data_IF_030598847478
#
_entry.id   IF_030598847478
#
_cell.length_a   1.000
_cell.length_b   1.000
_cell.length_c   1.000
_cell.angle_alpha   90.00
_cell.angle_beta   90.00
_cell.angle_gamma   90.00
#
_symmetry.space_group_name_H-M   'P 1'
#
loop_
_entity.id
_entity.type
_entity.pdbx_description
1 polymer ?
#
# COMPACT_ATOMS: atom_id res chain seq x y z
N UNK A 1 5.60 4.35 -2.60
CA UNK A 1 5.80 4.13 -3.91
C UNK A 1 5.06 4.92 -4.91
N UNK A 2 5.39 5.11 -6.03
CA UNK A 2 4.51 5.03 -7.35
C UNK A 2 3.36 4.38 -7.64
N UNK A 3 3.49 3.08 -7.54
CA UNK A 3 1.97 2.27 -7.51
C UNK A 3 1.62 1.49 -6.52
N UNK A 4 0.42 1.73 -6.78
CA UNK A 4 -0.42 1.00 -5.09
C UNK A 4 -0.48 -0.60 -5.64
N UNK A 5 -0.14 -1.18 -4.53
CA UNK A 5 0.13 -2.37 -3.90
C UNK A 5 -1.27 -3.05 -2.90
N UNK A 6 -1.04 -4.02 -2.96
CA UNK A 6 -2.41 -5.02 -2.68
C UNK A 6 -1.05 -6.16 -1.94
N UNK A 7 -1.14 -6.74 -0.91
CA UNK A 7 -0.06 -7.82 -1.03
C UNK A 7 -0.50 -8.20 0.71
N UNK A 8 -0.24 -9.91 0.91
CA UNK A 8 -0.05 -10.62 1.84
C UNK A 8 1.34 -11.33 2.20
N UNK A 9 1.98 -11.15 3.39
CA UNK A 9 2.97 -11.50 4.12
C UNK A 9 2.59 -12.99 4.57
N UNK A 10 3.22 -14.08 4.78
CA UNK A 10 3.09 -14.94 5.84
C UNK A 10 4.94 -15.43 6.03
N UNK A 11 5.04 -15.35 7.20
CA UNK A 11 6.11 -15.99 8.20
C UNK A 11 5.91 -17.03 8.51
N UNK A 12 6.65 -18.13 8.73
CA UNK A 12 6.70 -19.32 9.03
C UNK A 12 8.52 -19.53 9.75
N UNK A 13 8.33 -20.73 10.62
CA UNK A 13 9.66 -21.63 10.89
C UNK A 13 9.85 -22.15 9.51
N UNK A 14 10.91 -22.98 9.30
CA UNK A 14 11.55 -23.75 8.63
C UNK A 14 11.20 -25.05 8.89
N UNK A 15 10.74 -25.89 7.81
CA UNK A 15 10.75 -27.52 7.68
C UNK A 15 11.15 -27.96 9.12
N UNK A 16 12.49 -27.99 8.89
CA UNK A 16 13.63 -28.48 9.44
C UNK A 16 13.48 -27.95 10.90
N UNK A 17 12.39 -27.10 11.52
CA UNK A 17 12.65 -26.94 12.83
C UNK A 17 10.94 -26.98 13.40
N UNK A 18 10.13 -27.54 12.78
CA UNK A 18 8.76 -28.16 12.92
C UNK A 18 8.67 -28.81 13.75
N UNK A 19 7.62 -29.31 14.84
CA UNK A 19 7.57 -30.52 15.67
C UNK A 19 7.18 -31.63 14.52
N UNK A 20 7.53 -32.37 14.84
CA UNK A 20 6.97 -33.77 14.28
C UNK A 20 7.41 -34.18 12.40
N UNK A 21 8.46 -32.90 12.13
CA UNK A 21 9.00 -33.17 10.79
C UNK A 21 7.46 -32.62 9.78
N UNK A 22 6.41 -31.70 10.47
CA UNK A 22 5.34 -31.41 9.36
C UNK A 22 6.23 -30.07 8.36
N UNK A 23 5.47 -30.41 7.02
CA UNK A 23 5.74 -29.23 5.94
C UNK A 23 4.76 -28.32 5.89
N UNK A 24 5.43 -27.17 6.30
CA UNK A 24 4.97 -25.86 6.43
C UNK A 24 4.15 -25.27 5.20
N UNK A 25 5.12 -25.39 4.75
CA UNK A 25 4.94 -24.09 2.96
C UNK A 25 3.96 -24.81 2.05
N UNK A 26 3.13 -25.57 1.77
CA UNK A 26 2.38 -26.10 0.93
C UNK A 26 1.10 -25.71 1.71
N UNK A 27 0.52 -26.29 2.87
CA UNK A 27 -0.31 -25.37 4.01
C UNK A 27 -0.51 -23.73 4.13
N UNK A 28 1.00 -23.02 4.19
CA UNK A 28 0.61 -21.78 4.18
C UNK A 28 0.08 -21.26 2.90
N UNK A 29 0.95 -21.58 1.86
CA UNK A 29 0.37 -21.65 0.42
C UNK A 29 -0.84 -21.16 0.46
N UNK A 30 -1.08 -22.46 0.53
CA UNK A 30 -3.19 -22.70 0.35
C UNK A 30 -3.88 -21.79 0.69
N UNK A 31 -3.48 -21.46 2.35
CA UNK A 31 -3.73 -20.32 3.24
C UNK A 31 -3.80 -19.20 2.40
N UNK A 32 -2.70 -18.81 1.78
CA UNK A 32 -2.75 -17.48 1.13
C UNK A 32 -3.45 -17.48 -0.14
N UNK A 33 -3.17 -18.57 -0.70
CA UNK A 33 -4.32 -18.77 -2.19
C UNK A 33 -5.78 -18.29 -2.05
N UNK A 34 -6.17 -19.37 -0.30
CA UNK A 34 -8.29 -19.14 -0.42
C UNK A 34 -8.01 -17.43 0.01
N UNK A 35 -7.74 -16.86 0.78
CA UNK A 35 -7.15 -15.55 1.41
C UNK A 35 -7.69 -14.81 0.19
N UNK A 36 -6.67 -15.08 -0.83
CA UNK A 36 -6.45 -13.87 -2.47
C UNK A 36 -8.28 -14.64 -3.02
N UNK A 37 -8.06 -15.82 -3.40
CA UNK A 37 -8.84 -16.60 -4.33
C UNK A 37 -10.75 -16.70 -3.55
N UNK A 38 -10.70 -16.85 -2.55
CA UNK A 38 -12.02 -16.68 -1.75
C UNK A 38 -12.17 -16.22 -0.50
N UNK A 39 -12.38 -15.08 -1.15
CA UNK A 39 -12.82 -13.78 0.05
C UNK A 39 -14.37 -14.06 0.69
N UNK A 40 -14.53 -14.57 2.15
CA UNK A 40 -15.49 -14.33 2.56
C UNK A 40 -16.85 -13.10 1.92
N UNK A 41 -17.93 -13.63 1.66
CA UNK A 41 -18.72 -12.81 0.77
C UNK A 41 -20.33 -13.67 0.96
N UNK A 42 -21.04 -12.51 0.69
CA UNK A 42 -22.52 -12.74 1.14
C UNK A 42 -23.40 -11.95 -0.15
N UNK A 43 -24.09 -12.91 -1.09
CA UNK A 43 -24.63 -12.30 -2.21
C UNK A 43 -24.40 -11.41 -3.13
N UNK A 44 -22.89 -11.59 -3.51
CA UNK A 44 -22.07 -11.29 -4.94
C UNK A 44 -21.36 -9.45 -3.85
N UNK A 45 -20.94 -9.94 -2.22
CA UNK A 45 -20.53 -8.48 -1.82
C UNK A 45 -20.20 -8.89 -0.79
N UNK A 46 -18.91 -8.44 -0.42
CA UNK A 46 -18.11 -8.30 1.16
C UNK A 46 -19.38 -8.43 2.15
N UNK A 47 -18.99 -9.16 3.45
CA UNK A 47 -20.41 -9.25 4.34
C UNK A 47 -20.09 -7.77 4.97
N UNK A 48 -21.80 -7.43 5.50
CA UNK A 48 -21.45 -5.94 5.70
C UNK A 48 -20.91 -5.60 6.67
N UNK A 49 -21.30 -6.97 7.84
CA UNK A 49 -20.99 -6.76 8.97
C UNK A 49 -19.20 -6.38 9.36
N UNK A 50 -18.71 -7.37 8.41
CA UNK A 50 -16.77 -6.74 8.31
C UNK A 50 -16.66 -6.12 7.52
N UNK A 51 -17.34 -5.66 6.37
CA UNK A 51 -17.10 -4.05 5.47
C UNK A 51 -17.61 -2.85 6.68
N UNK A 52 -18.85 -2.76 7.24
CA UNK A 52 -18.84 -2.03 7.90
C UNK A 52 -17.97 -1.47 9.17
N UNK A 53 -17.66 -2.18 10.06
CA UNK A 53 -15.97 -2.68 10.80
C UNK A 53 -15.29 -2.33 10.27
N UNK A 54 -14.46 -2.37 9.52
CA UNK A 54 -13.49 -1.86 8.65
C UNK A 54 -13.74 -0.76 7.94
N UNK A 55 -14.31 -0.35 7.57
CA UNK A 55 -14.53 0.85 6.94
C UNK A 55 -14.57 2.08 8.19
N UNK A 56 -15.38 1.51 9.47
CA UNK A 56 -15.08 2.63 10.87
C UNK A 56 -13.19 2.55 11.36
N UNK A 57 -12.80 1.47 11.28
CA UNK A 57 -11.65 1.30 11.49
C UNK A 57 -10.60 2.21 10.81
N UNK A 58 -10.38 2.22 9.30
CA UNK A 58 -10.13 3.16 8.09
C UNK A 58 -10.20 4.60 8.21
N UNK A 59 -11.75 4.68 8.60
CA UNK A 59 -12.40 6.07 9.18
C UNK A 59 -11.74 6.87 10.24
N UNK A 60 -11.21 5.48 11.39
CA UNK A 60 -10.21 6.18 12.39
C UNK A 60 -9.22 6.82 12.50
N UNK A 61 -8.43 5.63 11.47
CA UNK A 61 -6.93 5.62 11.09
C UNK A 61 -6.67 6.99 10.54
N UNK A 62 -7.66 7.24 9.46
CA UNK A 62 -7.56 8.66 8.57
C UNK A 62 -7.77 9.94 10.18
N UNK A 63 -8.53 9.94 10.25
CA UNK A 63 -8.85 10.95 11.56
C UNK A 63 -7.21 11.14 12.34
N UNK A 64 -7.42 9.48 13.23
CA UNK A 64 -5.91 9.76 13.89
C UNK A 64 -4.76 10.11 13.31
N UNK A 65 -4.48 10.46 11.89
CA UNK A 65 -3.20 10.83 10.97
C UNK A 65 -3.08 12.22 11.81
N UNK A 66 -3.94 13.62 12.17
CA UNK A 66 -3.56 14.76 12.91
C UNK A 66 -2.38 14.55 14.13
N UNK A 67 -2.92 13.31 14.90
CA UNK A 67 -2.33 12.98 16.08
C UNK A 67 -0.81 13.19 16.06
N UNK A 68 -0.41 12.42 15.35
CA UNK A 68 1.11 12.77 14.79
C UNK A 68 1.08 13.93 13.66
N UNK A 69 1.92 15.24 14.00
CA UNK A 69 2.01 16.13 13.69
C UNK A 69 2.75 16.66 12.76
N UNK A 70 4.23 15.44 12.55
CA UNK A 70 5.09 15.81 11.88
C UNK A 70 4.91 14.70 10.67
N UNK A 71 4.13 13.47 11.19
CA UNK A 71 3.39 12.51 9.62
C UNK A 71 2.34 13.25 8.84
N UNK A 72 1.35 13.98 9.73
CA UNK A 72 0.42 14.99 9.01
C UNK A 72 1.06 15.96 7.91
N UNK A 73 2.27 16.53 8.75
CA UNK A 73 2.28 17.81 7.68
C UNK A 73 3.18 16.92 6.70
N UNK A 74 4.17 15.82 6.76
CA UNK A 74 4.27 15.26 5.37
C UNK A 74 3.39 14.86 4.92
N UNK A 75 2.58 14.39 5.02
CA UNK A 75 1.89 13.79 4.29
C UNK A 75 0.73 15.23 3.55
N UNK A 76 0.67 16.63 4.42
CA UNK A 76 -0.10 17.41 3.71
C UNK A 76 0.76 18.00 2.71
N UNK A 77 2.33 18.13 2.88
CA UNK A 77 3.44 18.55 1.96
C UNK A 77 3.64 17.75 0.47
N UNK A 78 3.24 16.16 0.75
CA UNK A 78 2.75 15.46 -0.74
C UNK A 78 2.00 15.55 -1.22
N UNK A 79 0.77 15.64 -0.52
CA UNK A 79 -0.58 16.03 -1.64
C UNK A 79 -0.54 17.22 -2.29
N UNK A 80 0.09 18.45 -1.68
CA UNK A 80 0.42 19.64 -1.77
C UNK A 80 1.12 19.83 -3.28
N UNK A 81 2.30 18.79 -3.45
CA UNK A 81 3.38 18.87 -4.38
C UNK A 81 2.67 18.25 -5.21
N UNK A 82 2.56 17.09 -4.98
CA UNK A 82 2.12 16.14 -6.14
C UNK A 82 0.64 16.00 -6.54
N UNK A 83 -0.17 17.09 -6.26
CA UNK A 83 -1.27 17.11 -6.46
C UNK A 83 -1.49 16.91 -8.15
N UNK A 84 -2.64 15.47 -8.55
CA UNK A 84 -3.54 15.59 -9.35
C UNK A 84 -1.95 14.41 -10.12
N UNK A 85 -1.37 14.05 -9.21
CA UNK A 85 -0.46 12.52 -9.49
C UNK A 85 -0.68 11.54 -8.62
N UNK A 86 -0.19 10.26 -9.18
CA UNK A 86 -0.70 9.05 -8.45
C UNK A 86 -0.09 9.46 -7.07
N UNK A 87 1.00 9.62 -7.12
CA UNK A 87 2.37 9.74 -5.77
C UNK A 87 1.36 10.66 -4.85
N UNK A 88 0.53 11.55 -5.29
CA UNK A 88 -0.31 12.54 -3.93
C UNK A 88 -1.36 11.90 -3.64
N UNK A 89 -1.95 11.09 -3.82
CA UNK A 89 -2.92 10.05 -3.50
C UNK A 89 -2.37 9.44 -2.19
N UNK A 90 -3.25 10.01 -1.25
CA UNK A 90 -2.74 9.80 0.22
C UNK A 90 -3.41 7.78 0.82
N UNK A 91 -1.81 7.46 1.14
CA UNK A 91 -2.14 5.82 1.49
C UNK A 91 -3.56 4.87 1.72
N UNK A 92 -4.23 5.65 2.39
CA UNK A 92 -5.49 5.61 3.63
C UNK A 92 -6.58 6.34 2.62
N UNK A 93 -6.47 6.79 1.79
CA UNK A 93 -7.28 7.89 0.75
C UNK A 93 -7.88 9.09 1.94
N UNK A 94 -9.06 9.51 1.79
CA UNK A 94 -9.76 10.70 2.39
C UNK A 94 -11.00 10.15 3.45
N UNK A 95 -11.62 11.12 3.97
CA UNK A 95 -12.24 10.26 4.76
C UNK A 95 -13.84 10.66 4.19
N UNK A 96 -13.88 11.14 3.26
CA UNK A 96 -14.76 11.56 2.22
C UNK A 96 -15.19 10.78 0.83
N UNK A 97 -13.61 10.10 0.88
CA UNK A 97 -13.92 8.97 -0.16
C UNK A 97 -14.22 7.61 0.79
N UNK A 98 -13.62 7.62 1.98
CA UNK A 98 -13.84 6.45 2.65
C UNK A 98 -15.49 6.13 3.03
N UNK A 99 -15.81 7.32 3.24
CA UNK A 99 -17.52 7.19 4.10
C UNK A 99 -18.13 6.94 2.58
N UNK A 100 -17.40 7.36 1.48
CA UNK A 100 -18.69 6.70 -0.10
C UNK A 100 -18.67 5.24 -0.60
N UNK A 101 -17.93 4.20 0.23
CA UNK A 101 -17.27 3.09 0.06
C UNK A 101 -18.52 2.37 0.14
N UNK A 102 -18.51 1.32 -0.52
CA UNK A 102 -20.18 0.63 -0.63
C UNK A 102 -19.37 -1.47 -0.74
N UNK A 103 -19.96 -2.34 -0.15
CA UNK A 103 -19.23 -3.24 -0.03
C UNK A 103 -19.32 -4.63 -1.27
N UNK A 104 -20.71 -3.72 -2.09
CA UNK A 104 -20.72 -4.73 -3.46
C UNK A 104 -19.97 -3.96 -4.65
N UNK A 105 -19.32 -2.41 -4.49
CA UNK A 105 -18.51 -1.88 -5.22
C UNK A 105 -17.06 -2.15 -4.97
N UNK A 106 -17.00 -2.52 -3.73
CA UNK A 106 -15.37 -3.12 -3.04
C UNK A 106 -15.24 -4.03 -3.68
N UNK A 107 -15.87 -4.90 -3.42
CA UNK A 107 -16.14 -6.09 -4.00
C UNK A 107 -15.40 -6.58 -5.66
N UNK A 108 -16.76 -5.65 -6.27
CA UNK A 108 -16.41 -5.97 -7.59
C UNK A 108 -15.22 -4.96 -8.10
N UNK A 109 -14.60 -4.15 -7.63
CA UNK A 109 -13.42 -3.71 -7.68
C UNK A 109 -12.28 -4.70 -7.59
N UNK A 110 -12.30 -5.40 -6.03
CA UNK A 110 -11.54 -6.40 -5.88
C UNK A 110 -11.42 -7.60 -6.69
N UNK A 111 -12.70 -8.29 -7.70
CA UNK A 111 -12.29 -8.71 -8.33
C UNK A 111 -12.11 -8.64 -9.83
N UNK A 112 -11.81 -7.49 -10.65
CA UNK A 112 -11.48 -6.60 -11.08
C UNK A 112 -9.79 -6.50 -10.96
N UNK A 113 -9.70 -6.20 -9.98
CA UNK A 113 -7.89 -6.28 -8.78
C UNK A 113 -7.23 -7.56 -9.43
N UNK A 114 -7.69 -8.15 -8.77
CA UNK A 114 -7.17 -9.87 -8.71
C UNK A 114 -7.10 -10.31 -10.11
N UNK A 115 -8.01 -10.09 -10.88
CA UNK A 115 -7.85 -10.59 -12.31
C UNK A 115 -7.26 -10.01 -13.20
N UNK A 116 -6.47 -8.73 -13.21
CA UNK A 116 -5.89 -7.78 -13.91
C UNK A 116 -4.82 -7.81 -13.73
N UNK A 117 -4.35 -7.44 -12.32
CA UNK A 117 -3.18 -6.89 -11.86
C UNK A 117 -2.52 -8.06 -11.92
N UNK A 118 -0.92 -7.10 -12.24
CA UNK A 118 0.61 -8.20 -12.20
C UNK A 118 0.15 -8.48 -11.17
N UNK A 119 0.87 -9.66 -10.94
CA UNK A 119 1.33 -10.27 -9.74
C UNK A 119 2.01 -10.73 -9.57
N UNK A 120 3.17 -10.54 -8.42
CA UNK A 120 4.71 -11.04 -7.95
C UNK A 120 4.55 -11.60 -6.79
N UNK A 121 5.57 -12.79 -6.60
CA UNK A 121 5.65 -13.80 -5.67
C UNK A 121 6.85 -13.78 -5.49
N UNK A 122 7.28 -13.65 -3.63
CA UNK A 122 8.42 -13.42 -3.45
C UNK A 122 8.96 -14.34 -2.13
N UNK A 123 9.86 -15.64 -2.55
CA UNK A 123 9.77 -16.07 -1.69
C UNK A 123 11.37 -16.01 -0.81
N UNK A 124 11.30 -15.86 0.52
CA UNK A 124 13.17 -16.15 1.31
C UNK A 124 12.99 -16.91 2.36
N UNK A 125 13.63 -18.16 1.87
CA UNK A 125 13.60 -19.46 3.06
C UNK A 125 15.13 -20.70 2.17
N UNK A 126 14.84 -21.33 3.02
CA UNK A 126 15.50 -22.71 2.75
C UNK A 126 14.76 -23.42 1.65
N UNK A 127 13.70 -23.77 1.92
CA UNK A 127 13.06 -24.72 0.52
C UNK A 127 13.30 -24.63 -0.94
N UNK A 128 13.57 -25.66 -1.55
CA UNK A 128 13.84 -25.91 -2.81
C UNK A 128 12.76 -24.98 -3.83
N UNK A 129 13.28 -24.05 -4.63
CA UNK A 129 12.62 -23.18 -5.69
C UNK A 129 11.72 -24.05 -6.18
N UNK A 130 11.71 -25.80 -6.85
CA UNK A 130 11.02 -26.20 -7.50
C UNK A 130 9.66 -26.13 -6.99
N UNK A 131 9.94 -26.47 -5.71
CA UNK A 131 8.93 -26.92 -4.30
C UNK A 131 7.97 -25.77 -4.09
N UNK A 132 8.64 -24.77 -4.27
CA UNK A 132 7.76 -23.32 -3.71
C UNK A 132 7.07 -22.86 -4.98
N UNK A 133 7.81 -22.73 -5.80
CA UNK A 133 6.92 -22.61 -7.73
C UNK A 133 5.76 -23.93 -7.90
N UNK A 134 5.54 -24.85 -7.18
CA UNK A 134 4.57 -25.81 -7.29
C UNK A 134 3.70 -25.59 -6.19
N UNK A 135 4.18 -24.91 -5.28
CA UNK A 135 2.88 -24.61 -4.08
C UNK A 135 2.20 -23.22 -3.95
N UNK A 136 2.84 -22.30 -4.40
CA UNK A 136 2.39 -21.07 -4.99
C UNK A 136 1.54 -21.49 -6.69
N UNK A 137 2.22 -21.97 -7.76
CA UNK A 137 0.97 -22.36 -8.24
C UNK A 137 -0.14 -23.28 -8.31
N UNK A 138 -0.11 -24.14 -7.66
CA UNK A 138 -0.77 -24.67 -7.06
C UNK A 138 -1.81 -24.06 -6.15
N UNK A 139 -1.37 -23.28 -5.14
CA UNK A 139 -2.72 -22.30 -4.30
C UNK A 139 -3.20 -21.26 -5.02
N UNK A 140 -2.73 -20.93 -6.20
CA UNK A 140 -3.54 -19.57 -6.93
C UNK A 140 -4.09 -19.74 -8.26
N UNK A 141 -3.88 -21.84 -8.64
CA UNK A 141 -4.64 -21.91 -9.29
C UNK A 141 -6.11 -21.80 -9.83
N UNK A 142 -6.76 -21.29 -8.74
CA UNK A 142 -8.48 -21.23 -9.67
C UNK A 142 -8.62 -19.10 -8.85
N UNK A 143 -7.39 -18.45 -9.55
CA UNK A 143 -7.67 -17.16 -9.39
C UNK A 143 -7.75 -17.03 -11.01
N UNK A 144 -8.96 -15.99 -10.97
CA UNK A 144 -9.36 -15.87 -12.33
C UNK A 144 -8.33 -14.84 -12.63
N UNK A 145 -8.06 -14.94 -14.49
CA UNK A 145 -6.77 -14.02 -14.86
C UNK A 145 -7.63 -14.06 -16.06
N UNK A 146 -7.53 -12.29 -16.36
CA UNK A 146 -7.94 -11.76 -17.38
C UNK A 146 -6.66 -10.84 -18.24
N UNK A 147 -6.56 -10.15 -19.22
CA UNK A 147 -5.62 -9.32 -19.39
C UNK A 147 -5.08 -8.63 -18.66
N UNK A 148 -3.69 -9.10 -18.38
CA UNK A 148 -2.92 -8.02 -17.12
C UNK A 148 -2.93 -6.48 -17.70
N UNK A 149 -3.26 -6.01 -17.13
CA UNK A 149 -3.08 -4.21 -17.34
C UNK A 149 -2.24 -3.89 -17.17
N UNK A 150 -1.57 -2.91 -18.27
CA UNK A 150 -0.41 -2.43 -17.71
C UNK A 150 0.06 -1.29 -16.97
N UNK A 151 0.75 -1.07 -16.20
CA UNK A 151 0.78 -0.34 -15.06
C UNK A 151 1.45 1.31 -15.48
N UNK A 152 0.42 2.30 -15.60
CA UNK A 152 1.19 3.81 -16.63
C UNK A 152 2.21 4.05 -15.77
N UNK A 153 3.14 4.51 -16.75
CA UNK A 153 4.52 5.18 -16.04
C UNK A 153 3.85 6.45 -15.55
N UNK A 154 4.45 6.51 -14.55
CA UNK A 154 4.93 7.64 -13.64
C UNK A 154 4.86 9.30 -14.48
N UNK A 155 4.10 10.02 -14.31
CA UNK A 155 5.12 11.06 -15.58
C UNK A 155 4.34 12.50 -14.44
N UNK A 156 5.99 12.58 -13.73
CA UNK A 156 5.59 14.34 -12.96
C UNK A 156 5.22 15.33 -13.36
N UNK A 157 4.14 16.24 -12.83
CA UNK A 157 4.11 17.68 -13.07
C UNK A 157 5.82 18.12 -12.98
N UNK A 158 5.43 19.19 -14.23
CA UNK A 158 6.45 20.25 -14.15
C UNK A 158 6.68 20.84 -12.89
N UNK A 159 8.02 21.39 -12.39
CA UNK A 159 7.86 22.28 -11.65
C UNK A 159 7.38 23.41 -11.23
N UNK A 160 6.58 24.00 -10.29
CA UNK A 160 5.60 24.93 -10.26
C UNK A 160 6.85 26.87 -10.54
N UNK A 161 6.31 27.69 -11.21
CA UNK A 161 7.10 28.73 -11.26
C UNK A 161 7.50 29.04 -10.03
N UNK A 162 6.26 29.32 -8.91
CA UNK A 162 6.02 30.09 -8.02
C UNK A 162 5.91 29.01 -6.94
N UNK A 163 6.68 29.36 -5.29
CA UNK A 163 6.20 28.83 -4.65
C UNK A 163 4.91 28.72 -3.86
N UNK A 164 4.27 27.87 -3.54
CA UNK A 164 3.55 27.18 -2.71
C UNK A 164 3.16 27.49 -1.56
N UNK A 165 2.49 28.02 -0.89
CA UNK A 165 2.81 28.16 0.74
C UNK A 165 1.40 27.99 1.09
N UNK A 166 1.41 27.26 2.24
CA UNK A 166 -0.21 26.17 2.53
C UNK A 166 0.24 26.26 4.25
N UNK A 167 -0.49 27.11 5.19
CA UNK A 167 -0.57 27.41 6.39
C UNK A 167 -1.85 26.82 7.18
N UNK A 168 -1.82 25.94 8.11
CA UNK A 168 -3.29 25.27 8.63
C UNK A 168 -2.88 25.66 10.23
N UNK A 169 -3.65 26.25 10.77
CA UNK A 169 -3.90 26.42 12.86
C UNK A 169 -4.03 25.48 13.22
N UNK A 170 -3.49 24.62 14.08
CA UNK A 170 -3.64 23.79 14.81
C UNK A 170 -3.39 24.22 16.21
N UNK A 171 -4.48 23.48 16.86
CA UNK A 171 -3.83 23.47 18.47
C UNK A 171 -2.86 23.34 19.25
N UNK A 172 -2.07 23.57 18.95
CA UNK A 172 0.07 22.84 19.01
C UNK A 172 0.62 23.42 20.09
N UNK A 173 1.73 23.09 21.00
CA UNK A 173 2.63 23.99 21.08
C UNK A 173 3.73 24.33 20.37
N UNK A 174 4.10 23.73 19.22
CA UNK A 174 5.02 23.74 18.27
C UNK A 174 4.50 23.49 16.50
N UNK A 175 4.32 24.37 16.27
CA UNK A 175 4.80 24.26 15.10
C UNK A 175 5.52 23.44 13.88
N UNK A 176 5.14 22.97 12.93
CA UNK A 176 6.07 21.72 11.35
C UNK A 176 5.89 23.17 10.64
N UNK A 177 7.37 22.75 10.18
CA UNK A 177 7.54 23.08 8.73
C UNK A 177 7.69 22.14 8.01
N UNK A 178 7.13 21.34 6.47
CA UNK A 178 7.22 20.77 5.44
C UNK A 178 8.03 21.52 4.44
N UNK A 179 9.34 21.38 3.66
CA UNK A 179 9.69 21.96 2.56
C UNK A 179 10.05 21.26 1.41
N UNK A 180 9.35 21.23 0.09
CA UNK A 180 9.31 20.04 -0.77
C UNK A 180 9.93 20.71 -2.05
N UNK A 181 10.67 20.06 -2.95
CA UNK A 181 11.41 20.38 -3.92
C UNK A 181 11.19 19.76 -5.28
N UNK A 182 10.94 19.96 -6.10
CA UNK A 182 10.89 19.14 -7.33
C UNK A 182 11.89 19.35 -8.27
N UNK A 183 12.70 17.75 -8.24
CA UNK A 183 14.46 18.28 -9.14
C UNK A 183 14.41 16.98 -9.87
N UNK A 184 15.52 16.79 -11.04
CA UNK A 184 15.23 15.82 -11.59
C UNK A 184 16.12 14.31 -10.96
N UNK A 185 16.18 13.58 -11.80
CA UNK A 185 16.64 12.45 -10.98
C UNK A 185 17.98 12.08 -11.67
N UNK A 186 18.92 12.86 -12.22
CA UNK A 186 20.20 13.05 -12.98
C UNK A 186 21.25 12.64 -11.42
N UNK A 187 20.95 13.37 -10.66
CA UNK A 187 22.36 12.78 -9.21
C UNK A 187 21.75 12.96 -8.17
N UNK A 188 21.59 11.00 -8.10
CA UNK A 188 19.84 10.66 -6.59
C UNK A 188 20.87 11.13 -5.49
N UNK A 189 22.51 10.54 -5.45
CA UNK A 189 23.04 11.13 -4.51
C UNK A 189 23.84 12.05 -4.30
N UNK A 190 23.96 13.24 -4.86
CA UNK A 190 23.35 14.54 -4.44
C UNK A 190 22.25 14.77 -4.20
N UNK A 191 21.31 14.72 -4.47
CA UNK A 191 19.81 14.71 -3.92
C UNK A 191 19.64 14.56 -2.42
N UNK A 192 20.21 13.30 -2.23
CA UNK A 192 20.54 12.49 -1.22
C UNK A 192 20.90 13.42 0.20
N UNK A 193 22.01 13.80 -0.56
CA UNK A 193 23.06 14.51 0.52
C UNK A 193 22.32 15.83 0.73
N UNK A 194 22.09 16.49 -0.36
CA UNK A 194 21.28 17.69 0.01
C UNK A 194 19.92 17.87 0.70
N UNK A 195 19.05 16.62 0.96
CA UNK A 195 18.05 16.67 1.81
C UNK A 195 18.48 16.70 2.87
N UNK A 196 19.85 15.74 3.17
CA UNK A 196 20.07 15.22 5.00
C UNK A 196 20.57 17.02 5.38
N UNK A 197 21.13 17.82 4.29
CA UNK A 197 22.00 18.82 4.86
C UNK A 197 20.54 19.64 5.21
N UNK A 198 19.38 19.96 4.85
CA UNK A 198 18.48 20.67 4.72
C UNK A 198 17.68 20.38 6.19
N UNK A 199 17.86 19.28 6.60
CA UNK A 199 16.93 18.85 7.60
C UNK A 199 16.34 17.70 7.37
N UNK A 200 16.12 17.02 6.43
CA UNK A 200 15.84 15.49 6.49
C UNK A 200 16.42 14.38 6.87
N UNK A 201 17.03 14.56 7.99
CA UNK A 201 17.87 13.60 8.82
C UNK A 201 16.65 13.27 10.21
N UNK A 202 16.72 11.91 10.38
CA UNK A 202 16.06 11.49 11.46
C UNK A 202 16.17 11.94 12.97
N UNK A 203 16.77 13.31 13.05
CA UNK A 203 17.67 13.67 14.03
C UNK A 203 17.16 15.29 14.36
N UNK A 204 16.85 15.71 13.40
CA UNK A 204 15.99 17.20 13.30
C UNK A 204 15.12 17.49 13.40
#
# INVERSE_FOLDING_TARGET
GENQCVGFVASLIDDSFAPGGERLLEPVAELLGELICAPITERGRFVPAYFDSEKQNLLDAIRSLINDKRDYADSRLLREMCAGEAYGVPRLGTEETAERLQPKRLYAWYQELISTARLELFYSGSAPQRRVEQALLAALSSLPRDQVREIALHQPHPARAEVLRVEEALDVTQGKLGMGFACGSDDYAAMMLGNTLFGGSSNS
#
